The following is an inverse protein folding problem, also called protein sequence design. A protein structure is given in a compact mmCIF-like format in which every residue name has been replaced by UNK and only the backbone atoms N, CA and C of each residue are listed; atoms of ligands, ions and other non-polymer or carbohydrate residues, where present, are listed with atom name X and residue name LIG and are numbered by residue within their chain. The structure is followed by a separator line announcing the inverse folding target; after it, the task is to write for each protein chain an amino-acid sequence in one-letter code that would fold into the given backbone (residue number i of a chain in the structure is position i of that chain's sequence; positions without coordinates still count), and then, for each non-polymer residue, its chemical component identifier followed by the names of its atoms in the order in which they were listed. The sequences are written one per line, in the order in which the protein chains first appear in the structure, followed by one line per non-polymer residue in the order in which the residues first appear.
data_IF_159221362052
#
_entry.id   IF_159221362052
#
_cell.length_a   1.000
_cell.length_b   1.000
_cell.length_c   1.000
_cell.angle_alpha   90.00
_cell.angle_beta   90.00
_cell.angle_gamma   90.00
#
_symmetry.space_group_name_H-M   'P 1'
#
loop_
_entity.id
_entity.type
_entity.pdbx_description
1 polymer ?
#
# COMPACT_ATOMS: atom_id res chain seq x y z
N UNK A 1 -4.11 19.22 5.13
CA UNK A 1 -5.33 18.54 5.55
C UNK A 1 -6.13 18.19 5.06
N UNK A 2 -6.99 18.80 3.81
CA UNK A 2 -8.17 18.00 2.94
C UNK A 2 -7.91 16.47 2.21
N UNK A 3 -6.04 16.42 2.08
CA UNK A 3 -5.96 15.19 1.56
C UNK A 3 -5.95 14.10 2.34
N UNK A 4 -6.04 14.23 3.89
CA UNK A 4 -5.18 13.57 4.67
C UNK A 4 -7.07 13.26 4.98
N UNK A 5 -7.78 14.03 5.20
CA UNK A 5 -9.14 13.71 5.57
C UNK A 5 -10.35 12.99 4.56
N UNK A 6 -9.68 13.03 3.02
CA UNK A 6 -10.18 12.29 2.34
C UNK A 6 -9.66 10.52 2.04
N UNK A 7 -8.11 10.65 2.74
CA UNK A 7 -7.70 9.55 2.97
C UNK A 7 -8.48 8.48 4.17
N UNK A 8 -8.39 9.31 5.20
CA UNK A 8 -9.10 8.54 6.78
C UNK A 8 -10.92 8.43 6.32
N UNK A 9 -11.42 8.76 5.63
CA UNK A 9 -13.20 8.96 4.71
C UNK A 9 -12.58 7.21 4.04
N UNK A 10 -12.29 7.75 3.17
CA UNK A 10 -11.92 6.05 2.30
C UNK A 10 -11.15 4.98 2.75
N UNK A 11 -10.57 5.16 3.85
CA UNK A 11 -9.98 3.57 5.13
C UNK A 11 -11.41 3.51 5.73
N UNK A 12 -12.23 4.04 6.51
CA UNK A 12 -13.33 3.95 6.90
C UNK A 12 -14.40 2.85 5.84
N UNK A 13 -14.72 3.48 5.14
CA UNK A 13 -15.40 2.77 3.77
C UNK A 13 -14.82 1.54 3.17
N UNK A 14 -13.98 1.63 3.26
CA UNK A 14 -12.74 0.08 2.88
C UNK A 14 -13.29 -1.08 4.00
N UNK A 15 -13.41 -0.23 5.26
CA UNK A 15 -13.54 -1.27 6.24
C UNK A 15 -14.64 -1.73 6.61
N UNK A 16 -15.79 -0.73 6.43
CA UNK A 16 -16.80 -1.22 6.16
C UNK A 16 -17.85 -2.23 5.42
N UNK A 17 -16.64 -2.43 4.33
CA UNK A 17 -17.15 -3.23 2.97
C UNK A 17 -17.00 -4.78 3.82
N UNK A 18 -15.62 -4.89 4.68
CA UNK A 18 -15.74 -5.80 5.24
C UNK A 18 -14.68 -7.18 4.27
N UNK A 19 -14.53 -6.90 3.20
CA UNK A 19 -13.93 -7.42 2.51
C UNK A 19 -12.43 -8.03 2.37
N UNK A 20 -11.81 -7.92 3.50
CA UNK A 20 -10.60 -8.10 3.79
C UNK A 20 -9.69 -6.89 4.83
N UNK A 21 -8.52 -6.94 4.33
CA UNK A 21 -7.87 -5.51 4.59
C UNK A 21 -7.80 -4.22 4.21
N UNK A 22 -8.17 -2.92 4.09
CA UNK A 22 -7.51 -2.18 3.48
C UNK A 22 -6.48 -1.87 3.32
N UNK A 23 -6.33 -1.59 1.74
CA UNK A 23 -4.89 -1.17 1.48
C UNK A 23 -5.14 -0.12 0.51
N UNK A 24 -4.16 0.93 1.27
CA UNK A 24 -4.01 2.06 -0.18
C UNK A 24 -2.77 1.62 -1.31
N UNK A 25 -2.90 1.53 -2.37
CA UNK A 25 -1.82 1.22 -3.30
C UNK A 25 -1.73 2.79 -4.14
N UNK A 26 -0.34 3.59 -3.99
CA UNK A 26 0.32 4.36 -4.76
C UNK A 26 0.79 3.71 -6.04
N UNK A 27 0.23 4.19 -7.29
CA UNK A 27 0.28 3.68 -8.39
C UNK A 27 1.15 4.70 -9.53
N UNK A 28 2.84 4.59 -9.92
CA UNK A 28 3.34 5.54 -10.45
C UNK A 28 2.57 5.86 -11.53
N UNK A 29 2.43 6.84 -12.16
CA UNK A 29 1.27 7.28 -13.44
C UNK A 29 1.82 6.90 -14.72
N UNK A 30 3.30 6.32 -15.00
CA UNK A 30 4.29 5.42 -16.46
C UNK A 30 4.01 4.09 -16.03
N UNK A 31 3.29 3.55 -15.08
CA UNK A 31 3.61 2.11 -14.73
C UNK A 31 2.36 2.18 -15.80
N UNK A 32 2.35 0.56 -16.02
CA UNK A 32 1.36 -0.35 -16.79
C UNK A 32 -0.23 -0.20 -15.98
N UNK A 33 0.35 -0.19 -15.02
CA UNK A 33 -1.16 -0.10 -14.37
C UNK A 33 -2.48 1.36 -15.06
N UNK A 34 -1.32 2.74 -15.24
CA UNK A 34 -1.65 3.34 -15.74
C UNK A 34 -2.42 3.79 -17.16
N UNK A 35 -2.00 2.34 -17.78
CA UNK A 35 -2.30 2.06 -19.32
C UNK A 35 -3.39 1.59 -19.66
N UNK A 36 -4.16 1.13 -18.02
CA UNK A 36 -5.45 0.46 -17.90
C UNK A 36 -6.45 1.56 -17.61
N UNK A 37 -7.67 2.13 -18.84
CA UNK A 37 -8.94 3.34 -18.65
C UNK A 37 -8.82 3.45 -17.44
N UNK A 38 -8.91 2.63 -16.27
CA UNK A 38 -8.52 2.77 -15.14
C UNK A 38 -7.81 1.88 -13.91
N UNK A 39 -6.91 2.39 -13.35
CA UNK A 39 -6.10 1.80 -12.50
C UNK A 39 -6.78 0.98 -11.63
N UNK A 40 -7.83 1.24 -10.85
CA UNK A 40 -8.48 0.49 -10.15
C UNK A 40 -8.99 -0.15 -10.93
N UNK A 41 -9.35 -1.36 -11.90
CA UNK A 41 -9.63 -2.44 -12.36
C UNK A 41 -8.39 -3.68 -11.74
N UNK A 42 -7.03 -3.06 -11.93
CA UNK A 42 -6.30 -4.24 -11.22
C UNK A 42 -5.98 -4.79 -10.10
N UNK A 43 -7.42 -3.96 -9.38
CA UNK A 43 -7.89 -4.15 -7.80
C UNK A 43 -9.28 -4.75 -7.77
N UNK A 44 -9.90 -4.81 -9.14
CA UNK A 44 -11.21 -5.59 -8.55
C UNK A 44 -11.38 -6.80 -8.04
N UNK A 45 -12.54 -6.92 -6.93
CA UNK A 45 -12.60 -7.80 -5.92
C UNK A 45 -11.66 -8.01 -4.50
N UNK A 46 -10.35 -6.66 -4.85
CA UNK A 46 -9.88 -6.74 -3.77
C UNK A 46 -10.14 -5.38 -2.79
N UNK A 47 -9.93 -5.50 -1.87
CA UNK A 47 -10.44 -3.94 -0.34
C UNK A 47 -9.00 -3.27 -0.66
N UNK A 48 -8.87 -2.82 -1.88
CA UNK A 48 -7.39 -1.90 -2.16
C UNK A 48 -8.21 -0.91 -2.94
N UNK A 49 -7.69 0.50 -2.92
CA UNK A 49 -8.19 1.92 -3.34
C UNK A 49 -6.80 2.07 -3.98
N UNK A 50 -6.77 2.22 -5.17
CA UNK A 50 -5.59 3.09 -6.00
C UNK A 50 -5.83 4.76 -6.21
N UNK A 51 -3.94 5.01 -6.34
CA UNK A 51 -4.27 6.27 -6.12
C UNK A 51 -2.75 6.73 -7.05
N UNK A 52 -3.33 7.28 -7.87
CA UNK A 52 -2.28 7.50 -9.07
C UNK A 52 -1.31 8.95 -8.66
N UNK A 53 0.16 8.45 -8.92
CA UNK A 53 1.11 9.50 -8.33
C UNK A 53 1.41 10.13 -9.85
N UNK A 54 2.43 11.20 -10.12
CA UNK A 54 3.07 11.56 -11.30
C UNK A 54 4.22 10.96 -11.26
N UNK A 55 4.86 10.70 -10.23
CA UNK A 55 6.07 9.79 -10.20
C UNK A 55 6.53 9.53 -8.79
N UNK A 56 6.96 8.54 -8.40
CA UNK A 56 7.68 7.93 -7.26
C UNK A 56 8.68 9.28 -6.74
N UNK A 57 9.47 9.49 -7.18
CA UNK A 57 10.07 10.87 -7.09
C UNK A 57 9.04 11.74 -5.87
N UNK A 58 8.37 12.17 -5.89
CA UNK A 58 7.08 13.17 -5.33
C UNK A 58 6.68 11.84 -3.88
N UNK A 59 6.60 11.02 -3.81
CA UNK A 59 6.30 9.89 -2.61
C UNK A 59 7.47 10.31 -1.74
N UNK A 60 6.77 11.12 -0.24
CA UNK A 60 7.29 11.39 0.40
C UNK A 60 7.03 10.23 1.83
N UNK A 61 7.85 9.75 2.79
CA UNK A 61 7.57 9.13 3.75
C UNK A 61 5.99 9.84 4.35
N UNK A 62 6.10 11.02 4.95
CA UNK A 62 4.34 11.32 5.75
C UNK A 62 3.01 10.68 4.82
N UNK A 63 3.26 10.73 3.30
CA UNK A 63 2.39 9.82 2.73
C UNK A 63 1.65 8.55 3.19
N UNK A 64 2.63 7.83 3.43
CA UNK A 64 2.55 6.43 3.54
C UNK A 64 2.49 6.55 5.27
N UNK A 65 2.99 7.13 6.27
CA UNK A 65 2.68 7.27 7.43
C UNK A 65 1.01 7.98 7.56
N UNK A 66 0.75 9.13 6.90
CA UNK A 66 -1.02 9.97 6.78
C UNK A 66 -1.72 8.16 6.49
N UNK A 67 -1.74 7.49 6.01
CA UNK A 67 -2.25 6.89 5.29
C UNK A 67 -2.63 5.40 6.10
N UNK A 68 -1.16 4.96 7.03
CA UNK A 68 -1.67 4.04 7.83
C UNK A 68 -2.46 4.75 8.92
N UNK A 69 -1.95 5.95 9.33
CA UNK A 69 -2.62 6.77 10.55
C UNK A 69 -4.13 6.79 10.52
N UNK A 70 -4.82 7.17 8.94
CA UNK A 70 -6.01 7.12 9.01
C UNK A 70 -6.58 5.83 9.18
N UNK A 71 -5.97 4.75 9.17
CA UNK A 71 -6.23 3.46 9.50
C UNK A 71 -6.37 2.78 8.34
N UNK A 72 -5.75 2.69 6.93
CA UNK A 72 -5.82 1.59 6.41
C UNK A 72 -4.56 0.55 7.13
N UNK A 73 -5.10 -0.64 6.26
CA UNK A 73 -4.07 -1.39 7.43
C UNK A 73 -2.61 -1.81 6.81
N UNK A 74 -2.29 -1.59 5.27
CA UNK A 74 -1.32 -1.61 4.72
C UNK A 74 -1.41 -0.71 3.27
N UNK A 75 -0.10 -0.24 2.97
CA UNK A 75 0.00 0.46 2.11
C UNK A 75 0.83 -0.10 1.02
N UNK A 76 -0.03 -0.09 -0.33
CA UNK A 76 1.72 -0.53 -1.40
C UNK A 76 2.37 1.15 -2.31
N UNK A 77 3.67 0.82 -2.64
CA UNK A 77 3.99 1.23 -3.78
C UNK A 77 4.23 0.63 -4.98
N UNK A 78 3.58 0.82 -6.09
CA UNK A 78 3.97 0.38 -7.25
C UNK A 78 4.53 0.82 -8.38
N UNK A 79 5.78 1.28 -8.32
CA UNK A 79 6.94 1.98 -9.30
C UNK A 79 6.87 1.42 -10.72
N UNK A 80 6.77 1.80 -12.00
CA UNK A 80 7.82 1.19 -13.02
C UNK A 80 8.83 0.89 -13.17
N UNK A 81 9.10 -0.06 -13.71
CA UNK A 81 10.24 -0.78 -13.85
C UNK A 81 11.72 0.16 -13.96
N UNK A 82 13.31 -0.19 -13.79
CA UNK A 82 13.86 0.77 -13.97
C UNK A 82 13.85 1.12 -15.85
N UNK A 83 14.10 -0.07 -16.62
CA UNK A 83 14.14 -0.06 -17.74
C UNK A 83 13.04 0.80 -18.50
N UNK A 84 11.93 0.83 -17.88
CA UNK A 84 10.48 1.46 -18.61
C UNK A 84 10.40 2.87 -17.80
N UNK A 85 10.92 3.17 -16.84
CA UNK A 85 11.14 4.94 -16.16
C UNK A 85 11.45 5.79 -17.61
N UNK A 86 10.22 6.55 -17.94
CA UNK A 86 10.77 7.95 -18.54
C UNK A 86 11.16 8.74 -18.08
N UNK A 87 11.40 8.71 -16.86
CA UNK A 87 12.15 10.40 -16.17
C UNK A 87 13.16 9.52 -15.27
N UNK A 88 14.29 9.00 -16.07
CA UNK A 88 15.53 8.52 -15.75
C UNK A 88 16.05 9.69 -14.49
N UNK A 89 16.07 10.84 -14.29
CA UNK A 89 16.52 11.44 -13.11
C UNK A 89 15.70 11.27 -12.43
N UNK A 90 14.25 10.95 -12.35
CA UNK A 90 13.36 10.63 -11.10
C UNK A 90 13.30 9.37 -10.36
N UNK A 91 14.12 8.52 -11.41
CA UNK A 91 14.42 7.23 -10.26
C UNK A 91 15.54 7.46 -9.29
N UNK A 92 16.60 7.75 -9.39
CA UNK A 92 17.64 7.91 -8.23
C UNK A 92 16.47 8.54 -6.85
N UNK A 93 15.51 10.34 -7.32
CA UNK A 93 15.24 10.47 -6.05
C UNK A 93 14.07 9.27 -5.86
N UNK A 94 13.43 9.04 -6.96
CA UNK A 94 12.59 7.69 -5.90
C UNK A 94 13.21 6.41 -5.35
N UNK A 95 13.99 5.83 -5.71
CA UNK A 95 14.94 4.77 -4.70
C UNK A 95 15.17 5.84 -3.79
N UNK A 96 15.77 6.83 -3.30
CA UNK A 96 15.93 8.16 -1.93
C UNK A 96 15.30 8.24 -1.10
N UNK A 97 13.42 8.17 -2.19
CA UNK A 97 12.75 8.52 -0.94
C UNK A 97 12.54 6.97 -0.63
N UNK A 98 12.67 5.90 -0.99
CA UNK A 98 12.02 4.88 -0.68
C UNK A 98 12.80 4.50 -0.10
N UNK A 99 14.17 4.44 0.43
CA UNK A 99 15.34 4.21 1.39
C UNK A 99 14.45 4.96 2.42
N UNK A 100 14.43 6.30 2.45
CA UNK A 100 14.39 7.13 3.71
C UNK A 100 12.64 6.91 4.40
N UNK A 101 11.81 6.50 3.18
CA UNK A 101 10.55 5.60 3.70
C UNK A 101 10.68 4.36 4.97
N UNK A 102 11.14 3.28 4.29
CA UNK A 102 11.79 2.37 4.71
C UNK A 102 12.18 2.69 6.26
N UNK A 103 13.21 3.58 6.60
CA UNK A 103 13.97 3.81 7.47
C UNK A 103 13.00 4.56 8.76
N UNK A 104 12.35 4.95 8.08
CA UNK A 104 10.94 6.00 8.95
C UNK A 104 9.89 4.88 9.65
N UNK A 105 9.41 4.05 8.15
CA UNK A 105 8.84 3.39 8.83
C UNK A 105 9.12 1.92 9.93
N UNK A 106 10.47 1.55 9.62
CA UNK A 106 11.15 0.63 10.34
C UNK A 106 11.22 1.71 12.07
N UNK A 107 11.53 2.57 11.55
CA UNK A 107 11.64 3.05 13.50
C UNK A 107 10.39 3.34 14.11
N UNK A 108 9.61 3.10 13.06
CA UNK A 108 7.81 3.21 13.85
C UNK A 108 7.43 2.15 14.18
N UNK A 109 8.10 0.92 13.69
CA UNK A 109 6.98 -0.74 13.80
C UNK A 109 6.15 -1.13 12.30
N UNK A 110 6.11 0.12 11.45
CA UNK A 110 5.16 -0.21 10.53
C UNK A 110 5.67 -0.66 9.46
N UNK A 111 7.25 -1.25 9.27
CA UNK A 111 7.42 -1.86 7.91
C UNK A 111 6.92 -2.86 7.37
N UNK A 112 6.53 -3.90 8.47
CA UNK A 112 5.36 -4.73 8.05
C UNK A 112 4.11 -4.50 7.24
N UNK A 113 3.49 -3.68 7.50
CA UNK A 113 2.49 -2.65 6.61
C UNK A 113 2.92 -2.07 5.87
N UNK A 114 3.67 -2.40 4.64
CA UNK A 114 4.62 -1.78 3.63
C UNK A 114 4.75 -2.72 2.69
N UNK A 115 4.75 -2.28 1.43
CA UNK A 115 5.20 -3.01 0.43
C UNK A 115 5.55 -2.38 -0.82
N UNK A 116 6.33 -3.04 -1.77
CA UNK A 116 6.69 -2.10 -2.89
C UNK A 116 6.98 -2.78 -3.74
N UNK A 117 6.60 -2.86 -5.23
CA UNK A 117 6.91 -3.47 -6.32
C UNK A 117 7.38 -2.53 -7.01
N UNK A 118 8.17 -3.38 -7.99
CA UNK A 118 8.43 -2.48 -9.32
C UNK A 118 7.76 -3.42 -10.49
N UNK A 119 6.91 -3.18 -10.97
CA UNK A 119 6.37 -3.93 -12.33
C UNK A 119 6.70 -3.81 -13.67
N UNK A 120 6.87 -4.24 -14.55
CA UNK A 120 7.19 -4.26 -15.94
C UNK A 120 5.61 -4.64 -16.34
N UNK A 121 5.24 -4.16 -17.93
CA UNK A 121 3.92 -4.59 -18.38
C UNK A 121 3.98 -6.15 -18.86
N UNK A 122 4.87 -7.15 -18.19
CA UNK A 122 4.85 -8.19 -18.69
C UNK A 122 4.79 -8.90 -17.82
N UNK A 123 4.15 -8.60 -16.56
CA UNK A 123 4.21 -9.33 -15.36
C UNK A 123 3.01 -9.44 -14.04
N UNK A 124 1.59 -9.39 -15.34
CA UNK A 124 0.38 -9.10 -14.43
C UNK A 124 0.26 -10.21 -13.62
N UNK A 125 0.54 -11.54 -14.33
CA UNK A 125 0.30 -12.56 -13.05
C UNK A 125 1.05 -12.77 -11.80
N UNK A 126 2.53 -12.09 -11.72
CA UNK A 126 3.26 -11.93 -10.81
C UNK A 126 3.04 -10.99 -9.80
N UNK A 127 2.41 -9.68 -10.12
CA UNK A 127 1.54 -8.84 -9.31
C UNK A 127 0.59 -9.18 -8.19
N UNK A 128 -0.55 -9.83 -9.34
CA UNK A 128 -1.29 -10.70 -9.01
C UNK A 128 -0.99 -11.32 -7.45
N UNK A 129 -0.20 -12.35 -7.47
CA UNK A 129 0.37 -13.30 -6.56
C UNK A 129 1.24 -12.29 -5.33
N UNK A 130 1.75 -11.49 -5.80
CA UNK A 130 2.21 -10.74 -4.57
C UNK A 130 1.26 -9.93 -3.60
N UNK A 131 0.12 -9.30 -4.61
CA UNK A 131 -0.84 -8.69 -3.70
C UNK A 131 -1.63 -10.30 -2.91
N UNK A 132 -1.38 -11.00 -2.98
CA UNK A 132 -1.89 -12.05 -2.28
C UNK A 132 -1.26 -12.22 -1.47
N UNK A 133 -0.26 -12.59 -1.56
CA UNK A 133 1.33 -12.68 -0.42
C UNK A 133 0.78 -11.07 0.77
N UNK A 134 0.58 -9.99 -0.09
CA UNK A 134 0.83 -9.25 0.86
C UNK A 134 -0.42 -9.02 2.09
N UNK A 135 -1.82 -9.26 0.86
CA UNK A 135 -3.05 -9.30 2.29
C UNK A 135 -3.27 -10.11 2.71
N UNK A 136 -2.30 -11.63 2.40
CA UNK A 136 -2.41 -12.43 3.82
C UNK A 136 -1.73 -11.82 4.97
N UNK A 137 -0.71 -11.67 4.55
CA UNK A 137 0.90 -10.69 5.76
C UNK A 137 0.04 -9.81 6.54
N UNK A 138 -0.47 -9.11 5.62
CA UNK A 138 -1.92 -8.18 6.80
C UNK A 138 -2.71 -8.77 7.39
N UNK A 139 -3.24 -9.47 7.00
CA UNK A 139 -4.54 -10.15 8.16
C UNK A 139 -3.60 -10.86 9.36
N UNK A 140 -2.73 -11.35 9.28
CA UNK A 140 -1.86 -11.85 10.22
C UNK A 140 -1.61 -11.44 10.98
N UNK A 141 -1.08 -9.77 10.36
CA UNK A 141 -0.52 -8.45 11.47
C UNK A 141 -1.67 -8.77 12.63
N UNK A 142 -2.91 -8.46 11.72
CA UNK A 142 -4.01 -7.92 12.73
C UNK A 142 -4.75 -9.02 13.81
N UNK A 143 -4.74 -9.88 13.18
CA UNK A 143 -4.97 -10.98 14.17
C UNK A 143 -3.70 -11.19 15.34
N UNK A 144 -2.65 -10.51 15.34
CA UNK A 144 -1.41 -10.74 16.51
C UNK A 144 -1.84 -9.40 17.40
N UNK A 145 -2.25 -8.17 16.85
CA UNK A 145 -2.62 -6.62 17.14
C UNK A 145 -3.98 -7.00 18.42
N UNK A 146 -4.76 -8.12 17.93
CA UNK A 146 -6.01 -8.38 19.06
C UNK A 146 -5.29 -8.76 20.44
N UNK A 147 -5.65 -8.02 21.34
CA UNK A 147 -5.23 -8.58 22.69
C UNK A 147 -5.46 -9.73 22.34
N UNK A 148 -5.30 -11.05 23.36
CA UNK A 148 -6.07 -12.03 24.09
C UNK A 148 -7.19 -11.65 24.86
N UNK A 149 -7.95 -11.32 24.91
CA UNK A 149 -8.74 -11.35 25.31
C UNK A 149 -10.15 -12.70 24.86
N UNK A 150 -9.44 -13.82 25.66
CA UNK A 150 -10.56 -15.14 26.28
C UNK A 150 -9.56 -15.88 27.03
N UNK A 151 -9.31 -15.77 28.26
CA UNK A 151 -9.26 -17.05 29.01
C UNK A 151 -9.17 -16.19 30.97
N UNK A 152 -10.38 -15.18 31.02
CA UNK A 152 -11.04 -15.05 32.29
C UNK A 152 -11.87 -16.33 32.35
N UNK A 153 -12.42 -17.42 31.66
CA UNK A 153 -13.44 -17.56 32.06
C UNK A 153 -13.38 -19.53 32.27
N UNK A 154 -12.53 -19.75 33.09
CA UNK A 154 -12.75 -21.45 33.59
C UNK A 154 -12.27 -21.40 34.64
N UNK A 155 -12.39 -20.65 36.12
CA UNK A 155 -12.42 -21.29 37.67
C UNK A 155 -13.65 -21.12 38.08
N UNK A 156 -14.78 -22.21 38.05
CA UNK A 156 -15.59 -22.07 38.86
C UNK A 156 -15.70 -23.66 38.62
#
# INVERSE_FOLDING_TARGET
EAVLKRYCEKAKQLKESGKGPSILAFICQWSEFSTLDNPQKAFEGKNVIALEVPCFKSLDPVHVVNALSCGFDGVIAVMCSSKDCKLQEGRDTAERNLNVTLDVLKKNGLLERFEFYEESPRCEGEFQQKMGVFQQKILNLQKNDKPMEANAKRTK
#
